data_IF_646967829522
#
_entry.id   IF_646967829522
#
_cell.length_a   1.000
_cell.length_b   1.000
_cell.length_c   1.000
_cell.angle_alpha   90.00
_cell.angle_beta   90.00
_cell.angle_gamma   90.00
#
_symmetry.space_group_name_H-M   'P 1'
#
loop_
_entity.id
_entity.type
_entity.pdbx_description
1 polymer ?
#
# COMPACT_ATOMS: atom_id res chain seq x y z
N UNK A 1 65.97 -34.35 -13.51
CA UNK A 1 65.48 -33.64 -14.39
C UNK A 1 63.86 -34.36 -14.62
N UNK A 2 63.07 -33.64 -14.05
CA UNK A 2 61.77 -34.54 -14.43
C UNK A 2 60.62 -32.88 -14.25
N UNK A 3 60.55 -32.02 -15.55
CA UNK A 3 59.43 -31.37 -15.63
C UNK A 3 58.19 -31.72 -15.25
N UNK A 4 57.34 -31.04 -14.21
CA UNK A 4 55.88 -31.93 -14.10
C UNK A 4 55.30 -30.00 -14.64
N UNK A 5 54.52 -29.94 -15.80
CA UNK A 5 53.87 -29.36 -15.90
C UNK A 5 53.05 -29.15 -15.40
N UNK A 6 51.90 -28.34 -14.77
CA UNK A 6 50.69 -27.53 -14.09
C UNK A 6 49.43 -28.34 -15.33
N UNK A 7 48.75 -28.91 -14.68
CA UNK A 7 47.37 -28.99 -15.21
C UNK A 7 46.62 -27.47 -15.83
N UNK A 8 46.40 -27.63 -16.69
CA UNK A 8 45.22 -26.80 -17.73
C UNK A 8 44.03 -26.14 -16.80
N UNK A 9 43.67 -25.34 -16.25
CA UNK A 9 42.36 -25.06 -16.05
C UNK A 9 41.41 -24.49 -17.32
N UNK A 10 41.04 -25.84 -18.19
CA UNK A 10 39.75 -25.19 -18.55
C UNK A 10 38.44 -24.45 -18.31
N UNK A 11 38.84 -23.61 -18.38
CA UNK A 11 37.21 -22.70 -17.96
C UNK A 11 36.50 -22.96 -18.87
N UNK A 12 35.55 -23.72 -18.99
CA UNK A 12 34.36 -24.11 -19.80
C UNK A 12 33.76 -23.14 -19.52
N UNK A 13 33.31 -21.57 -20.06
CA UNK A 13 32.48 -20.97 -20.18
C UNK A 13 31.08 -21.65 -20.20
N UNK A 14 29.95 -21.35 -18.97
CA UNK A 14 28.84 -22.04 -18.68
C UNK A 14 28.12 -21.63 -19.86
N UNK A 15 27.28 -22.94 -20.30
CA UNK A 15 26.69 -23.07 -21.75
C UNK A 15 25.71 -21.11 -21.73
N UNK A 16 25.79 -20.32 -22.56
CA UNK A 16 24.99 -19.37 -23.12
C UNK A 16 22.96 -20.08 -23.24
N UNK A 17 22.85 -20.17 -22.19
CA UNK A 17 21.28 -20.18 -22.39
C UNK A 17 20.64 -19.56 -23.58
N UNK A 18 19.80 -20.54 -24.32
CA UNK A 18 19.45 -20.33 -25.89
C UNK A 18 18.49 -19.33 -25.65
N UNK A 19 17.91 -18.86 -26.81
CA UNK A 19 17.12 -17.49 -27.03
C UNK A 19 15.24 -17.48 -25.99
N UNK A 20 15.49 -17.83 -24.83
CA UNK A 20 14.35 -18.14 -24.13
C UNK A 20 15.08 -18.03 -22.53
N UNK A 21 15.55 -17.32 -22.13
CA UNK A 21 15.67 -17.10 -20.49
C UNK A 21 14.38 -17.22 -20.23
N UNK A 22 14.64 -16.38 -18.39
CA UNK A 22 13.11 -16.89 -17.76
C UNK A 22 12.53 -14.77 -18.22
N UNK A 23 13.51 -13.91 -18.54
CA UNK A 23 12.94 -12.82 -18.50
C UNK A 23 12.25 -12.73 -20.56
N UNK A 24 12.93 -13.41 -21.10
CA UNK A 24 11.88 -13.79 -22.35
C UNK A 24 10.44 -14.46 -22.26
N UNK A 25 10.96 -15.52 -21.29
CA UNK A 25 9.22 -16.15 -21.21
C UNK A 25 8.10 -14.89 -20.48
N UNK A 26 8.66 -14.20 -19.71
CA UNK A 26 7.43 -13.10 -18.99
C UNK A 26 7.35 -12.29 -19.70
N UNK A 27 7.94 -11.75 -21.14
CA UNK A 27 7.72 -10.86 -22.13
C UNK A 27 6.78 -11.03 -23.36
N UNK A 28 6.71 -12.48 -23.29
CA UNK A 28 6.11 -13.32 -24.61
C UNK A 28 4.53 -12.65 -24.53
N UNK A 29 3.91 -12.17 -25.82
CA UNK A 29 2.62 -11.63 -26.16
C UNK A 29 2.36 -11.16 -25.57
N UNK A 30 3.31 -9.97 -24.70
CA UNK A 30 3.00 -8.40 -24.92
C UNK A 30 2.82 -7.91 -26.22
N UNK A 31 2.05 -6.78 -26.33
CA UNK A 31 2.04 -5.80 -27.43
C UNK A 31 3.07 -4.90 -27.63
N UNK A 32 3.43 -4.36 -28.19
CA UNK A 32 4.98 -3.17 -28.45
C UNK A 32 4.23 -1.91 -27.40
N UNK A 33 3.21 -1.62 -26.85
CA UNK A 33 2.88 -0.46 -25.87
C UNK A 33 3.24 -0.96 -24.56
N UNK A 34 2.35 -2.27 -24.23
CA UNK A 34 2.65 -3.20 -23.18
C UNK A 34 4.34 -3.75 -22.66
N UNK A 35 4.92 -4.16 -23.70
CA UNK A 35 6.18 -4.33 -23.36
C UNK A 35 7.04 -2.98 -23.46
N UNK A 36 6.88 -1.93 -23.91
CA UNK A 36 7.50 -0.31 -23.64
C UNK A 36 6.90 0.30 -22.21
N UNK A 37 5.88 -0.33 -21.46
CA UNK A 37 5.68 -0.41 -20.13
C UNK A 37 6.21 -1.32 -18.65
N UNK A 38 6.22 -2.73 -19.58
CA UNK A 38 6.93 -3.23 -18.52
C UNK A 38 8.35 -3.05 -18.28
N UNK A 39 8.84 -2.85 -19.90
CA UNK A 39 10.30 -2.64 -19.46
C UNK A 39 10.95 -1.01 -19.52
N UNK A 40 10.38 0.18 -19.14
CA UNK A 40 10.28 1.14 -18.79
C UNK A 40 11.40 0.85 -17.23
N UNK A 41 12.45 2.14 -17.92
CA UNK A 41 13.19 2.41 -16.69
C UNK A 41 12.63 2.71 -14.95
N UNK A 42 13.65 2.65 -13.51
CA UNK A 42 12.74 2.82 -12.61
C UNK A 42 13.22 3.97 -12.55
N UNK A 43 11.91 4.87 -12.93
CA UNK A 43 11.77 6.28 -13.42
C UNK A 43 10.29 6.51 -12.65
N UNK A 44 9.93 7.54 -11.98
CA UNK A 44 8.09 7.68 -11.80
C UNK A 44 7.56 7.56 -13.42
N UNK A 45 6.25 6.85 -13.58
CA UNK A 45 5.86 6.77 -14.62
C UNK A 45 4.16 6.53 -14.43
N UNK A 46 3.46 7.48 -15.50
CA UNK A 46 2.29 7.47 -15.29
C UNK A 46 1.81 6.62 -16.85
N UNK A 47 1.11 5.36 -16.56
CA UNK A 47 0.56 4.54 -17.56
C UNK A 47 -0.82 4.17 -17.99
N UNK A 48 -1.58 5.30 -18.81
CA UNK A 48 -2.74 5.28 -19.19
C UNK A 48 -3.19 4.29 -20.09
N UNK A 49 -4.62 3.56 -19.61
CA UNK A 49 -4.81 2.45 -20.63
C UNK A 49 -6.83 2.28 -19.98
N UNK A 50 -7.59 1.93 -21.05
CA UNK A 50 -9.00 1.89 -21.27
C UNK A 50 -8.97 0.58 -20.71
N UNK A 51 -10.71 0.51 -20.55
CA UNK A 51 -10.60 -1.07 -19.86
C UNK A 51 -10.30 -1.81 -20.73
N UNK A 52 -10.17 -3.33 -20.27
CA UNK A 52 -10.15 -4.17 -21.42
C UNK A 52 -8.45 -4.34 -21.89
N UNK A 53 -7.38 -3.25 -21.58
CA UNK A 53 -6.24 -3.20 -22.50
C UNK A 53 -5.12 -3.87 -21.35
N UNK A 54 -5.62 -4.62 -20.53
CA UNK A 54 -4.58 -5.22 -19.84
C UNK A 54 -3.87 -4.69 -19.06
N UNK A 55 -4.29 -3.89 -18.18
CA UNK A 55 -3.38 -3.12 -16.93
C UNK A 55 -3.08 -3.75 -15.85
N UNK A 56 -4.24 -4.93 -15.54
CA UNK A 56 -3.29 -5.48 -14.50
C UNK A 56 -2.05 -6.67 -14.76
N UNK A 57 -2.25 -7.00 -16.20
CA UNK A 57 -1.02 -7.95 -17.09
C UNK A 57 -0.01 -7.02 -16.79
N UNK A 58 0.12 -5.90 -17.71
CA UNK A 58 1.34 -5.09 -17.27
C UNK A 58 1.97 -5.03 -16.03
N UNK A 59 1.39 -4.54 -15.09
CA UNK A 59 1.37 -4.04 -13.90
C UNK A 59 2.29 -5.51 -13.12
N UNK A 60 1.49 -6.46 -13.07
CA UNK A 60 2.22 -7.94 -12.51
C UNK A 60 3.68 -8.23 -13.28
N UNK A 61 3.38 -8.49 -14.69
CA UNK A 61 4.60 -8.31 -15.38
C UNK A 61 6.05 -7.53 -15.51
N UNK A 62 5.75 -6.26 -14.88
CA UNK A 62 6.48 -5.44 -14.22
C UNK A 62 6.89 -5.44 -13.43
N UNK A 63 6.42 -5.76 -12.78
CA UNK A 63 6.63 -6.12 -10.40
C UNK A 63 7.66 -7.70 -11.32
N UNK A 64 7.15 -8.23 -11.58
CA UNK A 64 8.10 -9.99 -12.35
C UNK A 64 9.30 -9.42 -12.89
N UNK A 65 9.19 -8.68 -13.89
CA UNK A 65 10.62 -8.19 -14.57
C UNK A 65 11.65 -7.71 -13.80
N UNK A 66 10.99 -6.81 -12.61
CA UNK A 66 12.07 -5.83 -12.24
C UNK A 66 12.52 -7.10 -11.10
N UNK A 67 11.70 -7.75 -10.76
CA UNK A 67 12.40 -8.75 -9.75
C UNK A 67 12.86 -9.87 -10.36
N UNK A 68 13.23 -10.13 -11.84
CA UNK A 68 14.14 -11.10 -12.34
C UNK A 68 15.40 -10.88 -12.95
N UNK A 69 15.16 -9.72 -13.17
CA UNK A 69 16.53 -8.20 -13.88
C UNK A 69 17.22 -7.72 -12.34
N UNK A 70 16.45 -8.38 -10.97
CA UNK A 70 17.42 -7.79 -9.71
C UNK A 70 17.37 -6.14 -9.82
N UNK A 71 16.09 -5.76 -10.64
CA UNK A 71 16.23 -4.12 -10.36
C UNK A 71 15.59 -3.72 -9.23
N UNK A 72 14.53 -4.77 -8.48
CA UNK A 72 13.85 -4.84 -7.09
C UNK A 72 14.11 -6.33 -6.35
N UNK A 73 13.92 -6.00 -5.08
CA UNK A 73 13.92 -7.29 -4.11
C UNK A 73 12.36 -7.34 -3.73
N UNK A 74 11.69 -9.00 -3.58
CA UNK A 74 10.44 -9.18 -2.70
C UNK A 74 10.60 -8.05 -2.17
N UNK A 75 10.64 -7.91 -1.08
CA UNK A 75 10.58 -6.58 0.10
C UNK A 75 10.62 -5.14 -0.38
N UNK A 76 11.40 -5.21 -1.45
CA UNK A 76 10.90 -3.43 -1.81
C UNK A 76 10.14 -3.19 -3.01
N UNK A 77 9.19 -3.79 -2.72
CA UNK A 77 7.96 -4.05 -3.73
C UNK A 77 6.50 -3.69 -2.52
N UNK A 78 5.83 -2.46 -3.00
CA UNK A 78 4.66 -1.97 -2.69
C UNK A 78 4.12 -1.84 -3.82
N UNK A 79 2.63 -3.02 -3.65
CA UNK A 79 1.92 -2.55 -4.64
C UNK A 79 0.16 -2.69 -4.47
N UNK A 80 -0.18 -1.52 -4.75
CA UNK A 80 -1.36 -1.72 -4.38
C UNK A 80 -2.93 -1.47 -4.90
N UNK A 81 -4.30 -1.99 -4.51
CA UNK A 81 -5.03 -1.80 -5.41
C UNK A 81 -6.59 -1.73 -4.38
N UNK A 82 -7.76 -1.06 -5.22
CA UNK A 82 -8.81 -1.02 -4.49
C UNK A 82 -9.94 -2.42 -3.86
N UNK A 83 -9.51 -3.40 -4.47
CA UNK A 83 -9.96 -4.59 -4.29
C UNK A 83 -9.47 -5.91 -3.92
N UNK A 84 -9.91 -6.60 -2.65
CA UNK A 84 -9.41 -7.85 -2.56
C UNK A 84 -9.38 -8.99 -3.20
N UNK A 85 -9.78 -8.74 -4.05
CA UNK A 85 -10.36 -9.65 -5.43
C UNK A 85 -8.82 -9.40 -6.50
N UNK A 86 -8.82 -8.15 -6.67
CA UNK A 86 -7.97 -7.80 -7.24
C UNK A 86 -5.86 -7.71 -7.05
N UNK A 87 -6.77 -7.75 -5.56
CA UNK A 87 -5.24 -7.80 -4.96
C UNK A 87 -4.45 -9.70 -4.82
N UNK A 88 -5.23 -10.52 -4.60
CA UNK A 88 -5.32 -11.75 -4.47
C UNK A 88 -5.10 -12.50 -6.02
N UNK A 89 -5.61 -12.23 -7.45
CA UNK A 89 -5.64 -12.04 -8.39
C UNK A 89 -4.02 -11.71 -9.09
N UNK A 90 -3.03 -10.44 -8.34
CA UNK A 90 -2.17 -9.98 -8.77
C UNK A 90 -1.15 -11.01 -8.24
N UNK A 91 -1.36 -11.08 -6.69
CA UNK A 91 -0.78 -12.43 -6.17
C UNK A 91 -0.58 -13.77 -6.68
N UNK A 92 -2.15 -14.59 -7.13
CA UNK A 92 -1.76 -15.36 -7.92
C UNK A 92 -0.93 -15.49 -9.42
N UNK A 93 -0.78 -14.47 -10.45
CA UNK A 93 -0.08 -14.39 -11.40
C UNK A 93 0.96 -14.04 -10.88
N UNK A 94 1.61 -13.35 -10.06
CA UNK A 94 2.98 -13.11 -9.58
C UNK A 94 3.43 -15.09 -8.86
N UNK A 95 2.85 -15.10 -8.43
CA UNK A 95 3.23 -16.90 -7.90
C UNK A 95 3.47 -17.21 -9.49
N UNK A 96 2.67 -17.24 -10.26
CA UNK A 96 3.06 -18.52 -11.14
C UNK A 96 4.05 -17.74 -12.26
N UNK A 97 4.22 -16.58 -12.22
CA UNK A 97 5.64 -15.96 -13.10
C UNK A 97 6.75 -16.25 -11.81
N UNK A 98 7.14 -15.77 -11.04
CA UNK A 98 8.08 -16.07 -10.03
C UNK A 98 8.54 -17.38 -9.34
N UNK A 99 10.19 -17.84 -9.06
CA UNK A 99 10.24 -19.00 -8.74
C UNK A 99 10.18 -18.44 -6.66
N UNK A 100 9.69 -16.95 -6.79
CA UNK A 100 10.36 -16.58 -5.25
C UNK A 100 9.02 -16.68 -4.66
N UNK A 101 8.88 -16.86 -3.08
CA UNK A 101 7.58 -16.64 -2.51
C UNK A 101 6.99 -15.13 -2.77
N UNK A 102 5.91 -14.84 -3.14
CA UNK A 102 5.47 -13.69 -3.20
C UNK A 102 4.29 -13.34 -1.45
N UNK A 103 4.57 -14.22 -1.14
CA UNK A 103 3.40 -13.81 0.70
C UNK A 103 4.38 -13.25 1.24
N UNK A 104 5.80 -12.62 1.32
CA UNK A 104 6.34 -11.35 2.00
C UNK A 104 6.14 -10.36 1.34
N UNK A 105 5.70 -9.99 0.25
CA UNK A 105 5.40 -8.98 -0.66
C UNK A 105 3.93 -7.98 0.11
N UNK A 106 4.75 -6.35 0.11
CA UNK A 106 3.46 -5.67 0.46
C UNK A 106 2.63 -5.28 -1.18
N UNK A 107 2.11 -6.44 -1.11
CA UNK A 107 0.36 -6.37 -2.32
C UNK A 107 -0.84 -6.49 -1.76
N UNK A 108 -1.57 -5.46 -2.00
CA UNK A 108 -2.98 -5.56 -1.06
C UNK A 108 -3.87 -4.27 -1.63
N UNK A 109 -4.80 -3.95 -0.75
CA UNK A 109 -5.66 -3.11 -0.61
C UNK A 109 -4.57 -1.83 0.17
N UNK A 110 -5.18 -0.70 0.02
CA UNK A 110 -4.91 0.57 0.74
C UNK A 110 -4.95 0.12 2.59
N UNK A 111 -6.84 -0.28 2.74
CA UNK A 111 -7.09 -0.48 4.03
C UNK A 111 -6.30 -1.76 4.18
N UNK A 112 -5.85 -2.89 3.50
CA UNK A 112 -5.16 -3.72 4.08
C UNK A 112 -3.73 -3.26 4.47
N UNK A 113 -3.05 -2.59 3.92
CA UNK A 113 -1.29 -2.16 3.64
C UNK A 113 -1.43 -1.52 4.86
N UNK A 114 -2.18 -0.46 4.79
CA UNK A 114 -2.34 0.72 6.34
C UNK A 114 -2.54 -0.11 7.33
N UNK A 115 -3.28 -1.40 7.49
CA UNK A 115 -3.77 -1.94 8.38
C UNK A 115 -2.28 -2.99 9.19
N UNK A 116 -1.78 -3.45 8.03
CA UNK A 116 -0.45 -4.32 8.36
C UNK A 116 0.73 -3.41 8.40
N UNK A 117 1.01 -2.16 7.93
CA UNK A 117 1.75 -1.42 8.46
C UNK A 117 1.49 -0.76 9.74
N UNK A 118 0.27 -0.14 10.47
CA UNK A 118 0.09 0.11 11.43
C UNK A 118 0.31 -1.00 12.60
N UNK A 119 -0.03 -1.98 12.30
CA UNK A 119 0.43 -3.54 13.69
C UNK A 119 1.66 -3.71 13.17
N UNK A 120 2.59 -3.83 12.05
CA UNK A 120 4.16 -3.36 12.27
C UNK A 120 4.83 -2.72 12.99
N UNK A 121 4.02 -1.18 12.80
CA UNK A 121 4.34 0.09 13.74
C UNK A 121 4.02 0.40 14.77
N UNK A 122 2.85 -0.50 15.39
CA UNK A 122 1.90 0.15 16.52
C UNK A 122 2.84 1.16 17.95
N UNK A 123 4.00 0.32 18.20
CA UNK A 123 4.23 1.42 19.26
C UNK A 123 4.89 2.80 18.96
N UNK A 124 5.61 3.04 17.39
CA UNK A 124 5.51 4.57 16.49
C UNK A 124 4.41 5.21 16.30
N UNK A 125 3.32 4.26 16.22
CA UNK A 125 1.96 5.49 16.65
C UNK A 125 1.04 5.47 17.59
N UNK A 126 1.99 4.97 18.50
CA UNK A 126 1.22 5.72 19.70
C UNK A 126 0.02 4.28 20.23
N UNK A 127 -0.55 3.52 19.74
CA UNK A 127 -1.45 2.76 19.62
C UNK A 127 -1.13 1.32 20.18
N UNK A 128 -2.44 1.06 21.45
CA UNK A 128 -2.04 -0.35 21.85
C UNK A 128 -1.68 -1.61 21.09
N UNK A 129 -0.78 -2.83 21.09
CA UNK A 129 -0.59 -3.93 20.46
C UNK A 129 -2.50 -4.24 19.74
N UNK A 130 -3.20 -4.18 20.61
CA UNK A 130 -4.84 -4.86 20.22
C UNK A 130 -5.43 -3.78 19.86
N UNK A 131 -5.15 -2.70 19.57
CA UNK A 131 -6.01 -1.92 19.04
C UNK A 131 -7.06 -2.37 17.78
N UNK A 132 -8.43 -1.36 17.58
CA UNK A 132 -9.24 -2.03 16.65
C UNK A 132 -9.38 -0.76 15.30
N UNK A 133 -9.76 -1.51 14.14
CA UNK A 133 -10.26 -0.66 13.55
C UNK A 133 -11.65 0.27 13.42
N UNK A 134 -11.82 1.25 13.63
CA UNK A 134 -13.26 1.28 13.72
C UNK A 134 -13.90 2.02 12.04
N UNK A 135 -15.18 1.10 11.31
CA UNK A 135 -15.57 1.38 10.84
C UNK A 135 -16.39 2.36 10.93
N UNK A 136 -17.38 2.26 9.77
CA UNK A 136 -17.85 3.98 9.67
C UNK A 136 -19.29 4.32 10.37
N UNK A 137 -19.64 2.95 10.81
CA UNK A 137 -20.91 3.21 11.73
C UNK A 137 -20.54 3.37 13.15
N UNK A 138 -19.44 2.65 13.56
CA UNK A 138 -18.72 3.05 15.06
C UNK A 138 -17.78 4.64 14.69
N UNK A 139 -17.46 5.04 14.11
CA UNK A 139 -16.88 6.40 13.86
C UNK A 139 -17.96 7.33 14.06
N UNK A 140 -18.72 7.05 13.67
CA UNK A 140 -20.18 8.02 13.64
C UNK A 140 -20.80 8.08 15.20
N UNK A 141 -20.91 6.33 15.61
CA UNK A 141 -21.44 6.60 17.21
C UNK A 141 -20.38 6.82 18.26
N UNK A 142 -18.98 6.83 17.43
CA UNK A 142 -18.43 7.89 18.50
C UNK A 142 -18.21 9.10 19.03
N UNK A 143 -18.25 9.68 18.04
CA UNK A 143 -18.75 11.43 17.60
C UNK A 143 -19.43 11.52 18.41
N UNK A 144 -21.11 10.96 17.95
CA UNK A 144 -22.11 11.30 18.90
C UNK A 144 -22.25 11.21 20.09
N UNK A 145 -21.42 9.91 20.72
CA UNK A 145 -21.13 10.06 22.38
C UNK A 145 -19.90 11.19 22.74
N UNK A 146 -19.14 11.87 21.46
CA UNK A 146 -18.52 13.14 22.08
C UNK A 146 -19.28 13.85 22.51
N UNK A 147 -20.32 14.30 21.01
CA UNK A 147 -21.05 15.68 21.36
C UNK A 147 -22.19 15.49 22.40
N UNK A 148 -22.70 14.50 22.74
CA UNK A 148 -23.11 14.43 23.76
C UNK A 148 -22.45 14.64 25.17
N UNK A 149 -21.50 14.39 25.17
CA UNK A 149 -20.71 13.74 26.67
C UNK A 149 -20.25 15.65 26.61
N UNK A 150 -20.01 16.50 25.67
CA UNK A 150 -19.98 18.37 25.56
C UNK A 150 -20.97 18.85 25.70
N UNK A 151 -22.12 18.16 25.71
CA UNK A 151 -23.49 18.96 26.08
C UNK A 151 -23.88 19.91 24.60
N UNK A 152 -23.38 19.67 23.90
CA UNK A 152 -23.20 20.03 21.87
C UNK A 152 -25.11 20.05 21.66
N UNK A 153 -25.71 20.83 21.18
CA UNK A 153 -26.59 20.44 19.96
C UNK A 153 -26.58 19.82 18.80
N UNK A 154 -27.25 18.79 18.84
CA UNK A 154 -26.79 17.65 17.45
C UNK A 154 -27.51 18.31 16.70
N UNK A 155 -28.31 19.55 16.73
CA UNK A 155 -28.99 20.16 15.23
C UNK A 155 -27.97 21.05 14.58
N UNK A 156 -27.07 21.96 15.68
CA UNK A 156 -26.12 22.60 15.33
C UNK A 156 -24.74 21.84 15.14
N UNK A 157 -24.23 20.12 15.65
CA UNK A 157 -23.25 19.69 15.18
C UNK A 157 -24.17 18.75 14.91
N UNK A 158 -24.32 18.68 13.75
CA UNK A 158 -24.74 17.67 13.26
C UNK A 158 -23.62 16.08 12.77
N UNK A 159 -23.87 14.75 13.75
CA UNK A 159 -23.14 14.27 14.01
C UNK A 159 -22.35 13.63 12.62
N UNK A 160 -22.97 13.75 11.74
CA UNK A 160 -22.37 13.24 10.14
C UNK A 160 -21.61 14.01 9.14
N UNK A 161 -22.09 15.36 9.86
CA UNK A 161 -21.34 16.60 8.88
C UNK A 161 -20.10 16.44 10.31
N UNK A 162 -20.17 16.39 11.31
CA UNK A 162 -18.57 16.37 12.31
C UNK A 162 -17.71 15.55 11.88
N UNK A 163 -18.66 14.09 11.24
CA UNK A 163 -17.91 13.25 11.32
C UNK A 163 -16.68 13.58 9.77
N UNK A 164 -17.19 14.06 8.95
CA UNK A 164 -16.81 14.48 7.64
C UNK A 164 -15.83 15.64 7.91
N UNK A 165 -16.30 16.74 8.35
CA UNK A 165 -15.24 17.02 9.46
C UNK A 165 -13.63 16.78 9.44
N UNK A 166 -14.18 15.65 10.81
CA UNK A 166 -12.83 15.52 10.92
C UNK A 166 -12.30 13.96 9.81
N UNK A 167 -12.54 14.05 9.27
CA UNK A 167 -12.01 12.86 7.99
C UNK A 167 -11.45 13.90 7.14
N UNK A 168 -12.09 14.81 6.82
CA UNK A 168 -11.17 15.84 6.15
C UNK A 168 -10.24 16.66 6.60
N UNK A 169 -10.07 16.58 7.92
CA UNK A 169 -8.91 17.25 8.26
C UNK A 169 -7.77 16.33 8.91
N UNK A 170 -8.23 14.85 8.98
CA UNK A 170 -7.33 13.56 8.61
C UNK A 170 -6.35 13.65 7.12
N UNK A 171 -6.97 13.68 6.25
CA UNK A 171 -7.00 13.56 4.96
C UNK A 171 -5.85 14.44 4.87
N UNK A 172 -6.09 15.72 4.79
CA UNK A 172 -5.19 16.90 4.80
C UNK A 172 -3.62 16.57 5.97
N UNK A 173 -4.08 16.02 6.74
CA UNK A 173 -2.88 15.61 7.99
C UNK A 173 -2.90 16.52 9.03
N UNK A 174 -3.84 17.14 9.19
CA UNK A 174 -4.29 18.00 10.45
C UNK A 174 -4.51 17.30 11.47
N UNK A 175 -3.84 17.81 12.41
CA UNK A 175 -4.39 17.05 13.69
C UNK A 175 -4.92 18.47 14.30
N UNK A 176 -5.88 18.19 15.52
CA UNK A 176 -6.86 18.85 16.17
C UNK A 176 -5.78 20.60 16.18
N UNK A 177 -4.58 20.86 16.70
CA UNK A 177 -3.92 21.58 17.11
C UNK A 177 -3.71 22.50 15.57
N UNK A 178 -3.51 21.72 14.63
CA UNK A 178 -3.20 22.28 13.31
C UNK A 178 -4.65 23.10 12.43
N UNK A 179 -5.80 22.79 12.73
CA UNK A 179 -6.80 22.63 12.30
C UNK A 179 -7.15 24.90 12.64
N UNK A 180 -6.66 25.29 11.27
CA UNK A 180 -7.38 27.27 11.11
C UNK A 180 -8.63 26.78 11.54
N UNK A 181 -8.71 27.70 12.68
CA UNK A 181 -10.36 27.85 13.52
C UNK A 181 -10.57 29.03 13.76
N UNK A 182 -11.12 30.41 12.93
CA UNK A 182 -10.99 31.39 12.50
C UNK A 182 -12.25 31.65 13.30
N UNK A 183 -13.44 30.88 13.02
CA UNK A 183 -14.60 31.11 13.58
C UNK A 183 -14.85 30.75 14.86
N UNK A 184 -16.08 30.59 15.80
CA UNK A 184 -16.63 30.27 17.12
C UNK A 184 -17.15 28.40 16.63
N UNK A 185 -17.84 28.36 15.30
CA UNK A 185 -18.34 27.22 14.73
C UNK A 185 -17.42 26.42 14.90
N UNK A 186 -15.83 26.62 13.94
CA UNK A 186 -14.71 25.73 13.56
C UNK A 186 -13.99 25.76 14.84
N UNK A 187 -13.99 26.46 15.95
CA UNK A 187 -13.39 26.49 17.42
C UNK A 187 -14.12 25.04 17.91
N UNK A 188 -15.42 25.12 17.92
CA UNK A 188 -16.39 23.98 18.12
C UNK A 188 -15.94 22.75 17.66
N UNK A 189 -15.87 22.86 16.31
CA UNK A 189 -15.35 21.40 16.02
C UNK A 189 -14.32 21.12 16.22
N UNK A 190 -13.12 22.12 16.62
CA UNK A 190 -11.71 21.49 16.74
C UNK A 190 -11.84 21.04 18.27
N UNK A 191 -12.60 21.60 19.04
CA UNK A 191 -12.89 20.63 20.26
C UNK A 191 -13.30 19.58 20.45
N UNK A 192 -14.35 19.18 19.80
CA UNK A 192 -14.83 17.92 19.29
C UNK A 192 -13.62 16.92 18.75
N UNK A 193 -13.28 17.09 17.79
CA UNK A 193 -11.83 16.57 17.25
C UNK A 193 -11.24 16.29 18.18
N UNK A 194 -10.78 16.91 18.99
CA UNK A 194 -9.62 16.75 19.95
C UNK A 194 -10.37 15.86 21.17
N UNK A 195 -11.52 15.90 21.51
CA UNK A 195 -12.28 15.06 22.25
C UNK A 195 -12.58 13.68 21.76
N UNK A 196 -12.49 13.32 20.55
CA UNK A 196 -12.66 11.95 19.43
C UNK A 196 -11.05 11.68 19.56
N UNK A 197 -10.15 12.40 19.35
CA UNK A 197 -9.04 11.57 19.50
C UNK A 197 -8.61 11.35 20.59
N UNK A 198 -9.08 11.90 21.84
CA UNK A 198 -8.62 11.79 22.79
C UNK A 198 -9.38 9.95 23.19
N UNK A 199 -10.79 9.68 23.02
CA UNK A 199 -11.85 8.76 23.18
C UNK A 199 -11.52 7.60 22.33
N UNK A 200 -10.91 8.06 21.07
CA UNK A 200 -10.19 7.07 20.20
C UNK A 200 -9.15 6.18 21.16
N UNK A 201 -7.97 7.04 21.31
CA UNK A 201 -6.91 6.71 22.32
C UNK A 201 -7.15 6.04 23.43
N UNK A 202 -8.16 6.37 24.30
CA UNK A 202 -8.48 5.62 25.85
C UNK A 202 -9.04 4.12 25.23
N UNK A 203 -9.78 4.27 24.02
CA UNK A 203 -10.66 2.77 23.99
C UNK A 203 -9.60 1.98 22.84
N UNK A 204 -8.57 2.52 22.40
CA UNK A 204 -7.62 1.59 21.93
C UNK A 204 -8.12 1.57 20.27
N UNK A 205 -8.73 2.24 20.00
CA UNK A 205 -9.17 2.61 18.58
C UNK A 205 -9.09 3.32 17.66
N UNK A 206 -8.53 3.15 16.49
CA UNK A 206 -8.36 3.85 15.10
C UNK A 206 -9.11 3.89 14.65
N UNK A 207 -9.34 5.00 13.21
CA UNK A 207 -10.16 5.47 12.50
C UNK A 207 -9.35 5.66 10.99
#
# INVERSE_FOLDING_TARGET
MHDSEPPELTDTPSAAEGPGGPEAKLLRGLNPEQLAAVTLPRVPSLILAGAGSGKTRVLTTRIAWLLNTGQASPGGILAVTFTNKAAKEMLTRLGAMLPVAVRGMWIGTFHGLCNRFLRAHWKLAGLPQGFQILDSGDQLSAVKRVIKAMNLDEERFVPKQVTWFIAGQKEEGHRPPQVDARDEHTRKLVQVYEAYELQCAKEGVVD
#
